data_IF_621658920719
#
_entry.id   IF_621658920719
#
_cell.length_a   1.000
_cell.length_b   1.000
_cell.length_c   1.000
_cell.angle_alpha   90.00
_cell.angle_beta   90.00
_cell.angle_gamma   90.00
#
_symmetry.space_group_name_H-M   'P 1'
#
loop_
_entity.id
_entity.type
_entity.pdbx_description
1 polymer ?
#
# COMPACT_ATOMS: atom_id res chain seq x y z
N UNK A 1 -33.46 7.71 -10.94
CA UNK A 1 -31.96 7.73 -11.95
C UNK A 1 -31.31 6.14 -11.54
N UNK A 2 -31.28 5.80 -13.08
CA UNK A 2 -30.50 4.17 -12.69
C UNK A 2 -29.22 4.42 -12.09
N UNK A 3 -28.85 3.70 -11.19
CA UNK A 3 -27.65 3.71 -10.70
C UNK A 3 -26.48 3.01 -12.20
N UNK A 4 -25.61 4.38 -12.19
CA UNK A 4 -24.49 4.38 -13.01
C UNK A 4 -23.43 3.47 -12.89
N UNK A 5 -22.61 2.42 -13.77
CA UNK A 5 -22.11 1.40 -13.17
C UNK A 5 -20.79 2.45 -12.85
N UNK A 6 -20.11 1.90 -11.54
CA UNK A 6 -18.46 2.87 -11.41
C UNK A 6 -17.75 2.46 -12.51
N UNK A 7 -16.62 3.88 -12.31
CA UNK A 7 -15.87 3.93 -13.46
C UNK A 7 -14.56 3.14 -12.83
N UNK A 8 -14.25 2.52 -13.68
CA UNK A 8 -12.61 1.79 -13.87
C UNK A 8 -11.32 3.05 -14.02
N UNK A 9 -10.20 2.44 -13.46
CA UNK A 9 -9.31 3.36 -13.34
C UNK A 9 -8.86 3.69 -15.20
N UNK A 10 -9.23 2.83 -15.97
CA UNK A 10 -8.72 2.98 -17.29
C UNK A 10 -9.64 4.29 -18.11
N UNK A 11 -10.95 4.32 -17.43
CA UNK A 11 -11.83 5.59 -17.91
C UNK A 11 -11.52 6.36 -17.65
N UNK A 12 -10.84 6.70 -15.96
CA UNK A 12 -10.46 8.11 -15.83
C UNK A 12 -9.61 8.58 -16.29
N UNK A 13 -8.51 7.62 -16.34
CA UNK A 13 -7.23 7.87 -17.05
C UNK A 13 -8.06 8.66 -18.39
N UNK A 14 -8.72 7.67 -18.87
CA UNK A 14 -8.85 8.40 -20.70
C UNK A 14 -9.91 10.10 -20.47
N UNK A 15 -10.50 9.65 -19.57
CA UNK A 15 -11.40 11.05 -18.85
C UNK A 15 -10.36 12.35 -19.01
N UNK A 16 -9.14 12.14 -17.78
CA UNK A 16 -7.98 12.92 -17.81
C UNK A 16 -7.23 13.26 -19.08
N UNK A 17 -6.94 12.40 -20.12
CA UNK A 17 -6.33 13.29 -21.17
C UNK A 17 -7.35 13.73 -21.98
N UNK A 18 -8.16 13.29 -21.96
CA UNK A 18 -9.37 14.01 -23.37
C UNK A 18 -9.83 15.26 -22.81
N UNK A 19 -10.01 15.70 -21.25
CA UNK A 19 -10.91 16.61 -20.68
C UNK A 19 -9.86 17.33 -19.42
N UNK A 20 -9.00 18.74 -20.10
CA UNK A 20 -8.30 19.41 -19.16
C UNK A 20 -8.69 21.04 -18.37
N UNK A 21 -9.81 20.26 -18.39
CA UNK A 21 -11.12 21.53 -18.00
C UNK A 21 -10.45 21.63 -16.13
N UNK A 22 -10.50 22.69 -15.52
CA UNK A 22 -10.08 22.46 -14.25
C UNK A 22 -11.41 22.12 -13.54
N UNK A 23 -12.08 22.11 -13.99
CA UNK A 23 -13.50 21.63 -12.68
C UNK A 23 -13.60 20.25 -12.90
N UNK A 24 -12.97 19.54 -14.10
CA UNK A 24 -12.95 18.00 -14.08
C UNK A 24 -11.94 17.37 -13.66
N UNK A 25 -10.63 17.98 -13.13
CA UNK A 25 -9.32 17.89 -12.64
C UNK A 25 -9.44 17.82 -11.48
N UNK A 26 -10.07 18.70 -10.61
CA UNK A 26 -10.70 18.74 -9.15
C UNK A 26 -11.83 17.95 -9.01
N UNK A 27 -12.71 17.15 -9.67
CA UNK A 27 -13.17 16.24 -9.44
C UNK A 27 -12.48 14.87 -9.60
N UNK A 28 -11.75 14.39 -10.48
CA UNK A 28 -11.05 13.50 -10.83
C UNK A 28 -10.18 13.27 -9.89
N UNK A 29 -9.35 14.48 -9.07
CA UNK A 29 -8.85 14.55 -7.95
C UNK A 29 -9.56 14.24 -6.30
N UNK A 30 -10.76 14.23 -6.56
CA UNK A 30 -11.93 14.24 -5.49
C UNK A 30 -11.90 12.29 -5.82
N UNK A 31 -12.52 11.94 -6.89
CA UNK A 31 -12.46 10.34 -7.41
C UNK A 31 -10.55 10.03 -6.52
N UNK A 32 -9.97 10.05 -7.05
CA UNK A 32 -8.71 9.29 -6.34
C UNK A 32 -8.31 9.62 -5.19
N UNK A 33 -8.60 10.83 -4.11
CA UNK A 33 -8.61 11.16 -2.82
C UNK A 33 -9.46 9.42 -2.32
N UNK A 34 -10.87 9.79 -2.94
CA UNK A 34 -11.83 8.64 -2.38
C UNK A 34 -11.23 6.90 -2.53
N UNK A 35 -10.76 6.89 -3.50
CA UNK A 35 -10.08 5.74 -3.54
C UNK A 35 -9.35 5.16 -3.02
N UNK A 36 -7.81 6.41 -2.65
CA UNK A 36 -7.50 6.13 -1.12
C UNK A 36 -7.49 5.38 -0.36
N UNK A 37 -8.84 6.40 0.02
CA UNK A 37 -9.51 6.09 1.71
C UNK A 37 -10.09 4.70 1.47
N UNK A 38 -10.62 4.03 0.03
CA UNK A 38 -11.35 2.74 -0.09
C UNK A 38 -9.97 1.65 0.29
N UNK A 39 -8.82 1.99 -0.63
CA UNK A 39 -7.79 1.17 -0.39
C UNK A 39 -6.97 0.91 0.75
N UNK A 40 -7.02 2.14 1.98
CA UNK A 40 -6.68 2.05 3.69
C UNK A 40 -8.26 1.32 3.96
N UNK A 41 -9.77 1.58 3.72
CA UNK A 41 -10.61 0.77 4.40
C UNK A 41 -9.70 -1.00 4.05
N UNK A 42 -10.07 -1.56 2.86
CA UNK A 42 -9.17 -2.98 2.47
C UNK A 42 -7.91 -3.17 3.33
N UNK A 43 -7.10 -2.65 3.37
CA UNK A 43 -5.90 -2.45 4.08
C UNK A 43 -6.18 -2.80 5.48
N UNK A 44 -7.31 -2.24 6.56
CA UNK A 44 -8.01 -2.53 8.03
C UNK A 44 -8.62 -3.94 7.74
N UNK A 45 -9.13 -4.04 6.53
CA UNK A 45 -10.03 -5.25 6.87
C UNK A 45 -9.28 -6.18 7.19
N UNK A 46 -8.07 -6.57 6.30
CA UNK A 46 -7.06 -7.60 6.01
C UNK A 46 -6.89 -7.80 7.25
N UNK A 47 -6.22 -6.71 7.91
CA UNK A 47 -5.69 -6.97 9.09
C UNK A 47 -6.34 -7.13 10.41
N UNK A 48 -7.61 -7.04 10.95
CA UNK A 48 -8.28 -7.49 11.38
C UNK A 48 -8.88 -8.87 11.26
N UNK A 49 -8.84 -9.52 10.19
CA UNK A 49 -9.51 -10.72 9.11
C UNK A 49 -10.63 -11.26 9.80
N UNK A 50 -11.29 -10.82 11.23
CA UNK A 50 -12.47 -11.37 11.09
C UNK A 50 -13.22 -9.88 11.19
N UNK A 51 -14.92 -9.85 11.34
CA UNK A 51 -15.65 -8.85 11.73
C UNK A 51 -15.48 -8.46 13.57
N UNK A 52 -15.28 -7.45 13.34
CA UNK A 52 -15.36 -6.54 14.91
C UNK A 52 -16.53 -7.30 16.08
N UNK A 53 -16.21 -8.10 16.58
CA UNK A 53 -17.73 -8.22 17.78
C UNK A 53 -18.59 -6.81 18.13
N UNK A 54 -18.16 -5.86 18.23
CA UNK A 54 -18.85 -4.58 18.40
C UNK A 54 -19.40 -4.11 16.70
N UNK A 55 -19.13 -4.60 15.77
CA UNK A 55 -20.30 -4.55 14.68
C UNK A 55 -20.96 -5.65 13.70
N UNK A 56 -22.50 -5.04 14.21
CA UNK A 56 -23.29 -6.40 13.79
C UNK A 56 -23.05 -6.84 11.96
N UNK A 57 -23.30 -8.38 12.14
CA UNK A 57 -23.01 -8.73 11.01
C UNK A 57 -23.72 -7.99 9.82
N UNK A 58 -24.59 -7.85 9.62
CA UNK A 58 -25.45 -7.11 8.12
C UNK A 58 -24.54 -5.84 8.15
N UNK A 59 -24.27 -5.27 8.84
CA UNK A 59 -23.59 -3.79 8.73
C UNK A 59 -21.68 -3.98 7.97
N UNK A 60 -20.97 -5.11 8.52
CA UNK A 60 -20.02 -6.10 7.96
C UNK A 60 -20.03 -6.27 7.13
N UNK A 61 -21.32 -7.19 6.42
CA UNK A 61 -21.61 -7.88 5.18
C UNK A 61 -21.78 -6.57 4.41
N UNK A 62 -22.86 -5.96 4.63
CA UNK A 62 -22.44 -4.59 3.89
C UNK A 62 -21.59 -4.18 3.10
N UNK A 63 -20.37 -3.76 4.44
CA UNK A 63 -18.99 -3.60 3.78
C UNK A 63 -18.09 -4.00 3.62
N UNK A 64 -18.40 -5.44 3.74
CA UNK A 64 -17.43 -6.22 2.98
C UNK A 64 -17.80 -5.90 1.28
N UNK A 65 -19.88 -6.09 0.88
CA UNK A 65 -20.10 -6.31 -0.60
C UNK A 65 -20.15 -5.08 -1.49
N UNK A 66 -19.57 -3.50 -0.29
CA UNK A 66 -19.41 -2.44 -1.05
C UNK A 66 -17.73 -2.48 -1.45
N UNK A 67 -17.01 -2.85 -0.83
CA UNK A 67 -15.65 -2.89 -0.93
C UNK A 67 -15.54 -4.03 -2.05
N UNK A 68 -16.23 -5.24 -2.27
CA UNK A 68 -15.34 -6.08 -3.37
C UNK A 68 -15.93 -5.58 -4.64
N UNK A 69 -16.95 -4.95 -4.21
CA UNK A 69 -17.62 -4.40 -5.59
C UNK A 69 -16.77 -2.93 -6.34
N UNK A 70 -15.52 -2.68 -5.44
CA UNK A 70 -14.73 -1.11 -6.10
C UNK A 70 -13.95 -1.82 -6.83
N UNK A 71 -14.06 -0.80 -8.10
CA UNK A 71 -12.88 -1.30 -9.59
C UNK A 71 -11.74 -1.32 -8.90
N UNK A 72 -11.25 -0.04 -7.90
CA UNK A 72 -9.84 0.63 -7.76
C UNK A 72 -9.32 -0.09 -6.90
N UNK A 73 -10.06 -1.75 -6.42
CA UNK A 73 -9.24 -2.33 -5.60
C UNK A 73 -8.97 -4.01 -7.00
N UNK A 74 -9.60 -4.08 -7.53
CA UNK A 74 -9.36 -5.10 -8.59
C UNK A 74 -8.73 -4.96 -9.98
N UNK A 75 -8.80 -3.07 -10.08
CA UNK A 75 -8.09 -2.82 -11.61
C UNK A 75 -6.81 -2.78 -11.49
N UNK A 76 -5.83 -3.30 -12.67
CA UNK A 76 -4.72 -3.21 -12.46
C UNK A 76 -4.16 -1.46 -12.53
N UNK A 77 -2.71 -1.24 -12.02
CA UNK A 77 -2.64 0.02 -11.44
C UNK A 77 -2.28 0.79 -13.29
N UNK A 78 -3.06 1.66 -13.39
CA UNK A 78 -2.49 2.73 -15.09
C UNK A 78 -1.30 2.72 -15.59
N UNK A 79 -0.77 3.01 -16.48
CA UNK A 79 0.22 3.07 -16.88
C UNK A 79 1.01 4.43 -16.46
N UNK A 80 0.28 5.49 -16.17
CA UNK A 80 0.44 6.56 -14.85
C UNK A 80 0.96 6.33 -13.36
N UNK A 81 0.39 5.45 -13.07
CA UNK A 81 0.39 5.00 -11.99
C UNK A 81 1.62 3.79 -11.51
N UNK A 82 1.95 3.10 -12.52
CA UNK A 82 2.98 2.22 -12.34
C UNK A 82 4.26 2.78 -12.72
N UNK A 83 4.26 3.97 -13.54
CA UNK A 83 5.93 5.14 -13.52
C UNK A 83 5.74 5.91 -12.13
N UNK A 84 4.95 5.67 -11.32
CA UNK A 84 5.27 6.41 -10.26
C UNK A 84 5.52 5.11 -9.35
N UNK A 85 5.00 4.56 -9.30
CA UNK A 85 5.08 2.96 -8.26
C UNK A 85 6.79 3.09 -8.53
N UNK A 86 6.99 3.06 -9.79
CA UNK A 86 8.42 2.11 -10.38
C UNK A 86 9.54 2.77 -9.62
N UNK A 87 9.07 4.26 -9.98
CA UNK A 87 9.91 5.37 -9.26
C UNK A 87 10.39 5.58 -8.04
N UNK A 88 8.90 5.41 -7.17
CA UNK A 88 9.38 4.63 -5.87
C UNK A 88 10.08 3.67 -5.43
N UNK A 89 10.66 2.91 -5.88
CA UNK A 89 10.84 1.51 -5.88
C UNK A 89 12.18 1.41 -6.06
N UNK A 90 12.71 2.24 -7.14
CA UNK A 90 13.96 2.80 -7.38
C UNK A 90 14.75 3.39 -6.58
N UNK A 91 14.14 4.54 -5.99
CA UNK A 91 14.63 5.65 -4.83
C UNK A 91 14.73 4.20 -3.49
N UNK A 92 14.02 3.42 -3.08
CA UNK A 92 13.96 3.02 -2.05
C UNK A 92 15.07 2.05 -1.84
N UNK A 93 15.70 1.30 -3.38
CA UNK A 93 16.42 0.37 -3.76
C UNK A 93 17.62 1.14 -3.70
N UNK A 94 17.48 2.14 -3.98
CA UNK A 94 19.06 3.15 -3.91
C UNK A 94 19.36 3.40 -2.10
N UNK A 95 18.56 3.99 -1.61
CA UNK A 95 18.63 4.43 -0.42
C UNK A 95 19.05 2.86 0.32
N UNK A 96 18.41 1.75 -0.12
CA UNK A 96 18.92 0.37 0.98
C UNK A 96 20.13 0.36 -0.01
N UNK A 97 20.76 0.58 -1.01
CA UNK A 97 22.37 0.25 -1.64
C UNK A 97 23.19 1.00 -0.75
N UNK A 98 22.99 2.72 -0.59
CA UNK A 98 23.34 3.40 -0.04
C UNK A 98 23.93 3.23 1.67
N UNK A 99 22.66 3.01 2.39
CA UNK A 99 22.91 2.05 3.66
C UNK A 99 23.78 1.21 3.60
N UNK A 100 23.62 -0.28 3.02
CA UNK A 100 25.11 -1.22 2.70
C UNK A 100 26.25 -0.86 2.41
N UNK A 101 26.40 0.28 1.72
CA UNK A 101 27.60 0.32 1.17
C UNK A 101 28.08 1.78 2.28
N UNK A 102 27.55 1.86 3.59
CA UNK A 102 27.89 3.03 4.42
C UNK A 102 28.30 1.67 5.40
N UNK A 103 27.75 0.80 5.60
CA UNK A 103 27.81 -0.09 6.84
C UNK A 103 29.53 -0.82 6.87
N UNK A 104 30.13 -0.08 8.02
CA UNK A 104 31.86 -0.72 8.27
C UNK A 104 31.47 -2.56 8.03
N UNK A 105 32.54 -3.04 7.32
CA UNK A 105 32.55 -3.58 7.64
C UNK A 105 33.67 -4.41 8.88
N UNK A 106 32.59 -4.73 9.49
CA UNK A 106 32.81 -5.75 10.78
C UNK A 106 34.05 -6.48 10.51
N UNK A 107 35.41 -6.39 10.50
CA UNK A 107 36.75 -6.96 10.20
C UNK A 107 36.43 -8.20 11.76
N UNK A 108 35.79 -9.16 11.26
CA UNK A 108 35.66 -10.80 12.05
C UNK A 108 37.36 -10.52 12.12
N UNK A 109 38.14 -10.00 13.02
CA UNK A 109 39.54 -10.69 13.73
C UNK A 109 39.58 -12.35 13.73
N UNK A 110 39.91 -12.66 12.67
CA UNK A 110 40.71 -13.98 12.51
C UNK A 110 41.71 -14.55 13.83
N UNK A 111 41.63 -13.53 14.95
CA UNK A 111 42.83 -13.85 15.50
C UNK A 111 41.86 -14.40 17.35
N UNK A 112 40.90 -14.15 17.46
CA UNK A 112 39.81 -14.23 18.15
C UNK A 112 39.08 -15.84 17.97
N UNK A 113 39.95 -16.87 18.58
CA UNK A 113 39.48 -18.12 18.73
C UNK A 113 38.14 -18.36 19.48
N UNK A 114 37.23 -19.50 19.41
CA UNK A 114 35.93 -19.77 19.79
C UNK A 114 35.99 -19.99 21.17
N UNK A 115 35.79 -18.83 21.95
CA UNK A 115 35.57 -18.96 23.68
C UNK A 115 35.12 -17.33 24.22
N UNK A 116 34.06 -17.01 23.86
CA UNK A 116 33.07 -16.30 24.37
C UNK A 116 31.77 -16.68 24.36
N UNK A 117 31.43 -17.70 24.59
CA UNK A 117 29.96 -18.22 24.65
C UNK A 117 29.84 -18.78 25.95
N UNK A 118 30.54 -18.21 27.24
CA UNK A 118 30.01 -19.07 28.28
C UNK A 118 30.02 -17.52 29.58
N UNK A 119 29.04 -17.06 29.74
CA UNK A 119 29.08 -16.55 30.93
C UNK A 119 27.89 -15.09 30.98
N UNK A 120 27.08 -16.00 30.90
CA UNK A 120 25.34 -15.28 31.31
C UNK A 120 24.42 -16.20 32.22
N UNK A 121 24.98 -16.50 33.02
CA UNK A 121 23.81 -17.40 34.12
C UNK A 121 24.59 -17.83 35.10
N UNK A 122 24.65 -17.07 35.72
CA UNK A 122 24.59 -17.07 37.75
C UNK A 122 24.21 -16.34 38.57
N UNK A 123 22.92 -15.77 38.62
CA UNK A 123 22.51 -15.19 39.64
C UNK A 123 21.12 -16.41 40.23
N UNK A 124 21.66 -17.07 41.47
CA UNK A 124 20.75 -17.40 42.74
C UNK A 124 21.34 -18.41 43.47
#
# INVERSE_FOLDING_TARGET
MPHRARLHLDELAQIWNENSSPVVLQLLWEIHRLQSTIRRAQQVREMIRTPPVAVPAIVWQAFEQELDGEPCLTDNPTERQKKKINRWAERLQAEREHEERKKPRTEVDPSLGPLTAFFASDRS
#
